data_IF_638043539526
#
_entry.id   IF_638043539526
#
_cell.length_a   1.000
_cell.length_b   1.000
_cell.length_c   1.000
_cell.angle_alpha   90.00
_cell.angle_beta   90.00
_cell.angle_gamma   90.00
#
_symmetry.space_group_name_H-M   'P 1'
#
loop_
_entity.id
_entity.type
_entity.pdbx_description
1 polymer ?
#
# COMPACT_ATOMS: atom_id res chain seq x y z
N UNK A 1 25.82 -14.98 11.66
CA UNK A 1 25.20 -14.89 11.33
C UNK A 1 25.05 -15.02 11.64
N UNK A 2 25.01 -15.22 10.98
CA UNK A 2 24.39 -14.97 10.46
C UNK A 2 23.62 -14.96 11.19
N UNK A 3 23.56 -16.03 11.91
CA UNK A 3 22.45 -15.24 11.80
C UNK A 3 22.25 -14.66 10.61
N UNK A 4 23.02 -14.99 10.22
CA UNK A 4 23.50 -14.94 8.66
C UNK A 4 21.98 -15.35 7.41
N UNK A 5 21.87 -16.69 7.74
CA UNK A 5 20.61 -17.29 7.44
C UNK A 5 19.53 -16.70 7.42
N UNK A 6 19.43 -16.15 8.62
CA UNK A 6 17.96 -15.43 8.91
C UNK A 6 18.00 -14.02 7.91
N UNK A 7 18.89 -13.77 8.26
CA UNK A 7 18.91 -12.40 7.28
C UNK A 7 18.77 -12.43 6.11
N UNK A 8 19.72 -13.41 5.44
CA UNK A 8 19.43 -13.73 4.04
C UNK A 8 18.23 -14.42 3.55
N UNK A 9 17.35 -14.89 4.75
CA UNK A 9 15.94 -15.66 4.34
C UNK A 9 14.96 -14.43 4.74
N UNK A 10 15.18 -13.39 5.05
CA UNK A 10 14.24 -11.98 5.09
C UNK A 10 14.68 -11.12 3.81
N UNK A 11 15.81 -10.85 3.44
CA UNK A 11 16.82 -10.39 2.17
C UNK A 11 15.77 -11.44 1.11
N UNK A 12 15.61 -12.49 1.00
CA UNK A 12 14.94 -13.24 0.04
C UNK A 12 13.79 -12.67 -0.02
N UNK A 13 12.82 -12.82 0.95
CA UNK A 13 11.70 -12.25 0.74
C UNK A 13 10.71 -11.70 0.11
N UNK A 14 9.46 -12.06 -0.67
CA UNK A 14 9.38 -11.33 -1.37
C UNK A 14 8.94 -9.71 -1.19
N UNK A 15 9.16 -8.85 -2.52
CA UNK A 15 8.83 -7.42 -1.90
C UNK A 15 7.44 -7.14 -1.33
N UNK A 16 7.59 -6.81 -0.11
CA UNK A 16 6.83 -5.75 1.25
C UNK A 16 6.40 -4.54 0.20
N UNK A 17 4.87 -4.10 0.57
CA UNK A 17 4.74 -3.03 -0.08
C UNK A 17 4.25 -2.51 1.40
N UNK A 18 2.58 -2.15 1.33
CA UNK A 18 2.10 -1.54 2.74
C UNK A 18 1.55 -2.16 3.08
N UNK A 19 1.07 -2.52 4.49
CA UNK A 19 0.47 -3.18 5.19
C UNK A 19 -0.74 -2.33 5.86
N UNK A 20 -1.88 -3.22 6.49
CA UNK A 20 -2.94 -2.58 6.40
C UNK A 20 -2.50 -1.00 8.41
N UNK A 21 -1.45 -1.45 9.11
CA UNK A 21 -1.02 -0.32 9.63
C UNK A 21 -0.57 0.99 8.79
N UNK A 22 0.36 0.46 8.02
CA UNK A 22 0.28 1.39 7.45
C UNK A 22 -0.62 2.91 6.35
N UNK A 23 -1.33 1.99 5.86
CA UNK A 23 -2.61 2.34 5.58
C UNK A 23 -3.17 3.03 6.97
N UNK A 24 -3.09 2.49 8.10
CA UNK A 24 -3.81 3.37 9.04
C UNK A 24 -3.02 4.18 9.53
N UNK A 25 -2.18 4.47 9.38
CA UNK A 25 -0.71 5.38 9.88
C UNK A 25 -1.10 6.80 8.89
N UNK A 26 -1.50 6.72 7.33
CA UNK A 26 -1.90 7.61 6.71
C UNK A 26 -2.98 8.45 7.06
N UNK A 27 -4.09 7.22 7.16
CA UNK A 27 -5.54 7.76 7.43
C UNK A 27 -5.35 8.37 8.56
N UNK A 28 -4.78 8.04 10.03
CA UNK A 28 -5.09 9.56 11.02
C UNK A 28 -4.40 10.43 10.98
N UNK A 29 -3.29 10.58 10.32
CA UNK A 29 -2.68 11.64 9.73
C UNK A 29 -3.53 12.48 9.15
N UNK A 30 -4.28 12.04 7.96
CA UNK A 30 -5.60 12.97 7.00
C UNK A 30 -6.49 12.90 7.86
N UNK A 31 -6.87 12.91 8.94
CA UNK A 31 -8.35 12.33 9.91
C UNK A 31 -7.87 13.87 11.09
N UNK A 32 -6.09 13.97 11.35
CA UNK A 32 -6.47 15.40 12.40
C UNK A 32 -6.33 16.00 11.29
N UNK A 33 -5.86 16.41 9.81
CA UNK A 33 -5.62 17.31 9.14
C UNK A 33 -7.54 17.62 8.64
N UNK A 34 -8.19 17.00 8.77
CA UNK A 34 -9.60 16.69 8.27
C UNK A 34 -10.35 18.14 7.52
N UNK A 35 -10.15 19.08 8.58
CA UNK A 35 -10.54 19.93 8.28
C UNK A 35 -9.86 20.93 7.16
N UNK A 36 -8.60 20.98 6.98
CA UNK A 36 -7.52 21.91 6.27
C UNK A 36 -7.95 21.60 4.93
N UNK A 37 -8.96 20.73 4.78
CA UNK A 37 -8.77 20.14 3.03
C UNK A 37 -7.28 19.98 2.09
N UNK A 38 -6.06 20.02 2.94
CA UNK A 38 -5.01 20.12 1.97
C UNK A 38 -4.60 18.70 2.36
N UNK A 39 -4.81 17.66 1.99
CA UNK A 39 -4.21 16.30 1.91
C UNK A 39 -3.33 15.84 1.15
N UNK A 40 -2.86 17.03 0.07
CA UNK A 40 -1.86 16.49 -0.59
C UNK A 40 -0.23 16.36 -0.37
N UNK A 41 -0.31 16.53 1.42
CA UNK A 41 0.98 16.95 1.73
C UNK A 41 2.03 15.78 2.49
N UNK A 42 0.43 14.74 2.97
CA UNK A 42 0.85 13.95 3.55
C UNK A 42 1.05 12.29 2.69
N UNK A 43 1.80 11.78 3.30
CA UNK A 43 2.05 10.11 2.16
C UNK A 43 2.75 9.18 3.13
N UNK A 44 2.78 8.68 2.44
CA UNK A 44 3.76 7.23 3.40
C UNK A 44 4.54 5.97 1.98
N UNK A 45 5.79 6.04 2.37
CA UNK A 45 6.52 5.73 1.55
C UNK A 45 7.44 4.78 2.14
N UNK A 46 7.47 3.78 0.73
CA UNK A 46 8.38 2.05 1.61
C UNK A 46 9.22 1.76 0.10
N UNK A 47 10.27 1.69 0.48
CA UNK A 47 11.83 1.47 -0.95
C UNK A 47 11.00 -0.26 -0.66
N UNK A 48 11.50 -0.73 -2.03
CA UNK A 48 11.14 -2.33 -2.38
C UNK A 48 12.07 -2.48 -3.15
N UNK A 49 12.35 -3.55 -3.12
CA UNK A 49 13.26 -4.21 -4.33
C UNK A 49 13.22 -4.08 -5.77
N UNK A 50 12.06 -3.81 -5.89
CA UNK A 50 11.77 -3.40 -7.46
C UNK A 50 11.31 -2.20 -7.72
N UNK A 51 11.44 -1.10 -6.66
CA UNK A 51 11.17 0.37 -6.29
C UNK A 51 10.66 0.72 -5.45
N UNK A 52 10.29 2.04 -5.64
CA UNK A 52 9.95 2.66 -3.93
C UNK A 52 8.62 3.16 -4.16
N UNK A 53 7.36 2.68 -3.42
CA UNK A 53 6.10 3.00 -3.54
C UNK A 53 5.56 3.92 -2.47
N UNK A 54 4.77 4.95 -3.34
CA UNK A 54 4.21 5.97 -1.99
C UNK A 54 2.67 5.51 -2.16
N UNK A 55 2.22 5.95 -0.64
CA UNK A 55 0.44 6.09 -0.94
C UNK A 55 -0.02 7.53 -0.45
N UNK A 56 -0.64 8.09 -1.11
CA UNK A 56 -1.53 9.13 -1.05
C UNK A 56 -2.81 9.10 -0.80
N UNK A 57 -3.62 10.38 -0.06
CA UNK A 57 -5.03 10.35 0.37
C UNK A 57 -5.39 10.73 -1.08
N UNK A 58 -5.90 10.61 -1.62
CA UNK A 58 -6.63 11.91 -3.42
C UNK A 58 -8.09 11.31 -2.90
N UNK A 59 -8.66 11.10 -1.97
CA UNK A 59 -10.16 10.79 -1.37
C UNK A 59 -10.72 12.16 -1.06
N UNK A 60 -11.59 12.16 -0.14
CA UNK A 60 -12.91 13.15 0.71
C UNK A 60 -12.58 13.05 1.78
N UNK A 61 -12.76 14.13 2.84
CA UNK A 61 -13.17 13.78 4.48
C UNK A 61 -14.25 12.59 4.39
N UNK A 62 -15.05 12.55 3.40
CA UNK A 62 -16.19 11.09 3.70
C UNK A 62 -15.32 10.15 3.62
N UNK A 63 -14.33 10.13 2.40
CA UNK A 63 -13.73 8.75 2.17
C UNK A 63 -12.64 8.37 3.68
N UNK A 64 -12.56 8.93 4.59
CA UNK A 64 -11.50 9.10 6.02
C UNK A 64 -12.08 7.74 6.60
N UNK A 65 -10.90 6.87 6.89
CA UNK A 65 -11.49 5.57 7.71
C UNK A 65 -10.08 5.25 8.52
N UNK A 66 -10.36 5.17 9.84
CA UNK A 66 -8.99 4.84 10.68
C UNK A 66 -9.80 3.68 11.24
N UNK A 67 -8.84 2.84 12.13
CA UNK A 67 -8.58 1.35 12.98
C UNK A 67 -8.58 0.26 12.49
N UNK A 68 -7.54 0.67 11.24
CA UNK A 68 -6.80 -1.02 10.73
C UNK A 68 -5.31 -1.24 11.36
N UNK A 69 -4.87 -0.40 12.43
CA UNK A 69 -3.62 -0.82 12.69
C UNK A 69 -3.67 -1.87 14.00
N UNK A 70 -4.71 -2.55 13.96
CA UNK A 70 -4.92 -3.38 15.11
C UNK A 70 -4.14 -4.91 14.75
N UNK A 71 -3.78 -5.99 15.52
CA UNK A 71 -3.38 -7.42 15.42
C UNK A 71 -4.04 -8.19 14.59
N UNK A 72 -5.73 -7.90 14.51
CA UNK A 72 -6.38 -8.71 13.98
C UNK A 72 -6.43 -8.24 12.16
N UNK A 73 -5.84 -6.88 12.20
CA UNK A 73 -6.19 -6.70 10.11
C UNK A 73 -4.65 -6.63 9.56
N UNK A 74 -3.39 -7.22 10.67
CA UNK A 74 -2.42 -7.62 10.54
C UNK A 74 -2.34 -9.01 10.20
N UNK A 75 -2.84 -10.02 11.03
CA UNK A 75 -2.89 -10.93 11.02
C UNK A 75 -3.69 -11.68 9.41
N UNK A 76 -4.87 -10.93 9.46
CA UNK A 76 -5.85 -11.13 8.47
C UNK A 76 -4.88 -10.66 6.84
N UNK A 77 -4.38 -9.46 7.13
CA UNK A 77 -3.45 -9.22 5.43
C UNK A 77 -2.62 -9.94 5.10
N UNK A 78 -1.61 -10.76 6.15
CA UNK A 78 -0.70 -11.68 6.51
C UNK A 78 -1.20 -13.16 5.62
N UNK A 79 -2.11 -13.38 5.67
CA UNK A 79 -3.28 -14.82 5.52
C UNK A 79 -3.77 -14.58 4.19
N UNK A 80 -4.08 -13.36 3.68
CA UNK A 80 -4.35 -13.27 2.61
C UNK A 80 -3.26 -12.43 1.32
N UNK A 81 -2.35 -12.43 1.46
CA UNK A 81 -1.39 -12.60 1.50
C UNK A 81 -0.30 -13.71 0.84
N UNK A 82 -0.50 -14.50 1.59
CA UNK A 82 0.02 -15.77 1.67
C UNK A 82 -0.78 -17.12 0.73
N UNK A 83 -1.78 -16.26 -0.03
CA UNK A 83 -2.85 -16.97 -0.64
C UNK A 83 -2.67 -16.27 -1.69
N UNK A 84 -2.87 -15.49 -2.07
CA UNK A 84 -2.77 -14.41 -3.20
C UNK A 84 -1.55 -14.00 -3.91
N UNK A 85 -0.69 -13.29 -3.33
CA UNK A 85 0.84 -12.41 -3.51
C UNK A 85 1.67 -13.85 -4.51
N UNK A 86 1.61 -14.80 -4.46
CA UNK A 86 2.31 -15.73 -5.42
C UNK A 86 1.60 -15.64 -7.35
N UNK A 87 0.44 -15.57 -6.93
CA UNK A 87 -0.54 -15.44 -8.14
C UNK A 87 -0.89 -13.89 -8.56
N UNK A 88 -0.72 -13.32 -7.56
CA UNK A 88 -1.34 -11.38 -8.22
C UNK A 88 -0.23 -10.88 -8.36
N UNK A 89 1.01 -11.02 -7.19
CA UNK A 89 2.11 -10.07 -7.46
C UNK A 89 1.34 -8.97 -6.40
N UNK A 90 2.24 -8.60 -5.64
CA UNK A 90 2.35 -7.62 -4.31
C UNK A 90 0.78 -6.12 -4.87
N UNK A 91 1.45 -5.77 -5.94
CA UNK A 91 0.46 -4.57 -6.47
C UNK A 91 -0.61 -5.25 -6.04
N UNK A 92 -1.51 -5.87 -7.13
CA UNK A 92 -2.47 -6.76 -7.01
C UNK A 92 -3.37 -7.03 -6.39
N UNK A 93 -2.26 -7.42 -4.54
CA UNK A 93 -2.73 -8.70 -3.77
C UNK A 93 -2.92 -7.43 -3.07
N UNK A 94 -2.30 -6.20 -2.90
CA UNK A 94 -2.16 -5.01 -1.62
C UNK A 94 -3.87 -4.37 -2.35
N UNK A 95 -3.74 -3.80 -3.68
CA UNK A 95 -5.24 -2.86 -4.03
C UNK A 95 -7.01 -3.98 -4.09
N UNK A 96 -6.48 -5.36 -4.61
CA UNK A 96 -7.58 -6.02 -4.10
C UNK A 96 -8.07 -6.19 -2.53
N UNK A 97 -7.18 -5.72 -1.48
CA UNK A 97 -7.46 -5.98 -0.31
C UNK A 97 -7.90 -5.14 0.06
N UNK A 98 -7.14 -3.65 -0.32
CA UNK A 98 -7.67 -2.38 -0.14
C UNK A 98 -8.93 -2.41 -0.39
N UNK A 99 -9.63 -2.28 -1.54
CA UNK A 99 -11.11 -2.72 -2.26
C UNK A 99 -11.91 -3.36 -1.52
N UNK A 100 -11.62 -4.52 -1.75
CA UNK A 100 -12.17 -5.51 -1.56
C UNK A 100 -12.39 -5.67 0.07
N UNK A 101 -11.33 -5.81 0.78
CA UNK A 101 -11.42 -6.62 2.65
C UNK A 101 -11.55 -4.98 3.36
N UNK A 102 -10.47 -4.46 3.07
CA UNK A 102 -10.97 -3.12 4.27
C UNK A 102 -11.87 -2.16 3.38
N UNK A 103 -12.29 -2.07 2.07
CA UNK A 103 -13.53 -1.39 1.59
C UNK A 103 -13.15 0.31 1.28
N UNK A 104 -12.03 0.60 1.56
CA UNK A 104 -11.17 2.28 1.38
C UNK A 104 -11.55 2.35 -0.50
N UNK A 105 -11.62 3.65 -0.34
CA UNK A 105 -11.53 4.44 -1.31
C UNK A 105 -11.05 5.81 -0.97
N UNK A 106 -10.16 6.34 -1.88
CA UNK A 106 -9.33 7.68 -1.82
C UNK A 106 -8.33 7.40 -1.41
N UNK A 107 -7.66 6.04 -1.44
CA UNK A 107 -5.79 5.48 -1.82
C UNK A 107 -5.63 5.59 -2.77
N UNK A 108 -4.71 6.20 -3.15
CA UNK A 108 -3.99 6.36 -4.76
C UNK A 108 -2.10 5.38 -4.28
N UNK A 109 -2.04 4.87 -4.93
CA UNK A 109 -0.60 4.02 -4.78
C UNK A 109 -0.12 4.19 -6.35
N UNK A 110 1.80 5.31 -5.56
CA UNK A 110 2.50 5.38 -6.94
C UNK A 110 3.80 4.12 -6.62
N UNK A 111 4.51 4.35 -8.10
CA UNK A 111 6.04 3.90 -8.10
C UNK A 111 6.58 4.79 -8.63
N UNK A 112 7.99 4.82 -8.06
CA UNK A 112 8.58 4.97 -8.06
C UNK A 112 10.09 4.52 -9.08
N UNK A 113 10.23 4.60 -10.64
CA UNK A 113 10.75 3.58 -10.91
C UNK A 113 12.29 3.63 -11.06
N UNK A 114 13.15 2.71 -11.29
CA UNK A 114 14.90 3.28 -11.58
C UNK A 114 14.62 4.11 -12.10
N UNK A 115 14.30 4.48 -13.24
CA UNK A 115 14.86 5.63 -13.81
C UNK A 115 13.88 7.21 -13.45
N UNK A 116 13.48 6.84 -12.07
CA UNK A 116 13.38 8.00 -12.08
C UNK A 116 11.79 8.48 -12.42
N UNK A 117 11.05 7.86 -13.04
CA UNK A 117 9.58 8.22 -13.93
C UNK A 117 8.68 7.55 -12.59
N UNK A 118 7.16 8.22 -12.80
CA UNK A 118 6.85 7.80 -11.73
C UNK A 118 5.30 7.16 -11.92
N UNK A 119 4.77 6.39 -11.73
CA UNK A 119 3.73 5.43 -12.45
C UNK A 119 2.85 5.53 -11.34
N UNK A 120 1.29 6.04 -11.93
CA UNK A 120 0.10 5.81 -10.66
C UNK A 120 -0.71 4.12 -10.78
N UNK A 121 -0.11 3.19 -10.20
CA UNK A 121 -0.70 1.95 -9.90
C UNK A 121 -2.20 1.84 -9.60
N UNK A 122 -3.47 1.28 -10.67
CA UNK A 122 -4.49 0.91 -10.22
C UNK A 122 -5.07 -0.05 -10.73
N UNK A 123 -6.15 -0.71 -9.84
CA UNK A 123 -6.60 -1.72 -10.23
C UNK A 123 -8.59 -1.55 -11.09
N UNK A 124 -8.64 -2.30 -11.85
CA UNK A 124 -9.64 -1.90 -12.98
C UNK A 124 -10.89 -2.98 -12.17
N UNK A 125 -12.52 -2.37 -12.41
CA UNK A 125 -13.10 -3.16 -12.10
C UNK A 125 -13.18 -4.85 -12.21
N UNK A 126 -12.20 -5.06 -13.40
CA UNK A 126 -11.61 -6.05 -14.03
C UNK A 126 -10.76 -6.73 -13.40
N UNK A 127 -10.05 -6.29 -11.80
CA UNK A 127 -9.37 -6.80 -11.59
C UNK A 127 -7.51 -7.11 -12.20
N UNK A 128 -7.70 -6.05 -13.24
CA UNK A 128 -6.44 -5.97 -13.22
C UNK A 128 -5.68 -4.43 -13.21
N UNK A 129 -4.15 -4.84 -13.29
CA UNK A 129 -3.37 -3.51 -12.79
C UNK A 129 -3.05 -2.66 -14.02
N UNK A 130 -2.92 -1.31 -13.69
CA UNK A 130 -2.85 -0.46 -14.95
C UNK A 130 -1.61 0.37 -14.07
N UNK A 131 -0.23 0.86 -15.01
CA UNK A 131 0.17 1.74 -14.58
C UNK A 131 0.60 2.62 -15.73
N UNK A 132 -0.18 4.28 -14.92
CA UNK A 132 -0.23 4.80 -16.07
C UNK A 132 0.96 6.54 -15.58
N UNK A 133 1.74 6.67 -16.28
CA UNK A 133 2.88 7.45 -15.80
C UNK A 133 2.30 8.42 -15.64
N UNK A 134 2.71 9.22 -14.50
CA UNK A 134 2.57 10.64 -14.02
C UNK A 134 3.08 11.72 -14.91
N UNK A 135 2.63 12.94 -14.94
CA UNK A 135 3.19 13.88 -15.92
C UNK A 135 4.40 14.53 -15.07
#
# INVERSE_FOLDING_TARGET
MNPDGVEQSELKQPVRIFTPADVDVLMKVININRNSGNFADYYVTMAASNGTYTLKFTGTSADIRVGYGTDEWKDHFNDYCKTWKKKYGFEKTFLTYLRDVMQLSGISLYKINSNDTIDQVTLTVNNKIIKTPCP
#
